data_IF_339384145673
#
_entry.id   IF_339384145673
#
_cell.length_a   1.000
_cell.length_b   1.000
_cell.length_c   1.000
_cell.angle_alpha   90.00
_cell.angle_beta   90.00
_cell.angle_gamma   90.00
#
_symmetry.space_group_name_H-M   'P 1'
#
loop_
_entity.id
_entity.type
_entity.pdbx_description
1 polymer ?
#
# COMPACT_ATOMS: atom_id res chain seq x y z
N UNK A 1 22.53 4.33 12.70
CA UNK A 1 23.30 2.54 12.58
C UNK A 1 22.69 1.98 11.85
N UNK A 2 23.11 1.54 10.46
CA UNK A 2 22.42 0.97 8.99
C UNK A 2 21.46 -0.81 9.74
N UNK A 3 21.82 -1.14 10.74
CA UNK A 3 21.09 -2.39 11.38
C UNK A 3 19.51 -1.97 11.64
N UNK A 4 19.26 -1.01 11.75
CA UNK A 4 17.75 -0.51 12.96
C UNK A 4 16.88 -0.77 11.73
N UNK A 5 16.75 -0.40 11.05
CA UNK A 5 15.67 -1.11 9.43
C UNK A 5 15.49 -2.81 9.36
N UNK A 6 16.58 -3.40 9.65
CA UNK A 6 16.06 -4.56 9.67
C UNK A 6 15.67 -5.28 11.08
N UNK A 7 15.50 -4.64 12.13
CA UNK A 7 14.90 -4.90 13.24
C UNK A 7 13.18 -4.47 13.92
N UNK A 8 12.68 -3.67 12.61
CA UNK A 8 11.63 -3.11 12.77
C UNK A 8 10.50 -4.01 12.64
N UNK A 9 9.12 -3.84 13.98
CA UNK A 9 8.69 -4.25 14.03
C UNK A 9 7.20 -3.60 13.08
N UNK A 10 6.02 -4.41 12.79
CA UNK A 10 4.89 -4.12 12.26
C UNK A 10 4.48 -2.64 12.79
N UNK A 11 4.75 -2.26 13.50
CA UNK A 11 3.90 -0.72 13.93
C UNK A 11 5.30 0.09 13.85
N UNK A 12 7.10 -0.32 14.17
CA UNK A 12 7.18 0.53 13.68
C UNK A 12 7.56 1.17 11.94
N UNK A 13 7.21 0.22 11.33
CA UNK A 13 7.09 0.18 9.75
C UNK A 13 6.17 1.07 9.79
N UNK A 14 4.64 0.81 9.79
CA UNK A 14 3.57 1.53 10.17
C UNK A 14 3.74 3.11 10.51
N UNK A 15 4.54 2.72 11.29
CA UNK A 15 4.69 4.77 11.98
C UNK A 15 5.90 5.54 11.53
N UNK A 16 7.07 4.48 11.02
CA UNK A 16 8.36 5.46 10.90
C UNK A 16 8.41 5.87 9.23
N UNK A 17 7.46 4.71 8.68
CA UNK A 17 7.71 4.92 6.66
C UNK A 17 6.89 5.53 6.23
N UNK A 18 5.78 6.18 6.65
CA UNK A 18 5.06 7.38 6.20
C UNK A 18 5.74 8.59 6.38
N UNK A 19 6.41 9.10 7.56
CA UNK A 19 7.16 10.24 7.99
C UNK A 19 8.23 10.61 7.59
N UNK A 20 9.25 9.23 7.06
CA UNK A 20 10.48 9.47 6.20
C UNK A 20 9.90 9.95 4.59
N UNK A 21 9.34 8.99 4.14
CA UNK A 21 8.12 9.88 2.88
C UNK A 21 7.59 10.90 2.60
N UNK A 22 7.04 11.35 3.75
CA UNK A 22 6.26 12.88 3.82
C UNK A 22 7.42 13.68 3.88
N UNK A 23 8.66 13.28 4.13
CA UNK A 23 10.41 14.17 4.37
C UNK A 23 10.92 14.13 3.33
N UNK A 24 11.04 12.94 2.66
CA UNK A 24 11.72 13.08 1.36
C UNK A 24 10.63 13.61 0.62
N UNK A 25 9.43 13.64 0.67
CA UNK A 25 8.85 14.74 -0.53
C UNK A 25 9.07 16.01 -0.71
N UNK A 26 8.80 16.20 1.07
CA UNK A 26 9.25 17.74 1.06
C UNK A 26 10.64 18.29 0.80
N UNK A 27 11.36 17.71 1.08
CA UNK A 27 13.17 17.83 0.86
C UNK A 27 12.99 17.91 -1.03
N UNK A 28 12.63 17.44 -1.80
CA UNK A 28 12.55 17.00 -2.96
C UNK A 28 11.71 18.59 -4.13
N UNK A 29 10.39 18.89 -3.05
CA UNK A 29 9.81 20.07 -2.71
C UNK A 29 10.63 21.46 -3.01
N UNK A 30 11.73 21.61 -2.17
CA UNK A 30 12.18 22.17 -1.19
C UNK A 30 13.97 22.72 -1.96
N UNK A 31 14.59 21.23 -2.52
CA UNK A 31 15.53 20.93 -3.41
C UNK A 31 15.79 21.67 -4.87
N UNK A 32 13.99 21.46 -5.21
CA UNK A 32 13.98 21.40 -6.70
C UNK A 32 13.54 22.99 -7.18
N UNK A 33 12.86 23.81 -5.30
CA UNK A 33 12.36 24.56 -5.95
C UNK A 33 13.48 25.73 -6.51
N UNK A 34 12.52 26.81 -7.29
CA UNK A 34 13.54 27.68 -8.37
C UNK A 34 12.90 29.17 -7.74
N UNK A 35 12.58 29.26 -6.30
CA UNK A 35 11.35 30.02 -6.10
C UNK A 35 12.86 31.06 -5.12
N UNK A 36 12.99 31.94 -5.67
CA UNK A 36 14.22 32.90 -4.55
C UNK A 36 13.49 33.42 -3.27
N UNK A 37 14.51 33.06 -2.33
CA UNK A 37 14.00 33.96 -1.16
C UNK A 37 14.71 35.47 -1.05
N UNK A 38 13.67 36.20 -1.99
CA UNK A 38 13.84 37.88 -2.13
C UNK A 38 13.86 38.38 -0.47
N UNK A 39 15.27 38.52 -0.05
CA UNK A 39 15.70 38.95 1.23
C UNK A 39 16.86 39.83 0.65
N UNK A 40 16.78 41.47 1.06
CA UNK A 40 17.75 42.22 0.55
C UNK A 40 19.19 42.62 0.83
N UNK A 41 20.10 41.35 1.31
CA UNK A 41 21.03 41.37 2.32
C UNK A 41 22.40 40.50 2.22
N UNK A 42 22.19 39.15 1.34
CA UNK A 42 23.11 38.27 1.01
C UNK A 42 23.11 37.89 -0.33
N UNK A 43 24.58 37.81 -1.31
CA UNK A 43 24.02 36.21 -2.20
C UNK A 43 23.60 35.52 -2.45
N UNK A 44 22.14 35.54 -2.61
CA UNK A 44 20.88 34.79 -2.23
C UNK A 44 20.95 33.57 -3.08
N UNK A 45 21.48 33.19 -4.44
CA UNK A 45 21.95 32.65 -5.31
C UNK A 45 22.95 30.94 -5.06
N UNK A 46 23.36 31.69 -4.29
CA UNK A 46 24.88 30.72 -3.84
C UNK A 46 24.77 29.73 -2.39
N UNK A 47 23.85 30.74 -1.40
CA UNK A 47 23.66 30.41 0.05
C UNK A 47 22.33 29.49 -0.44
N UNK A 48 21.18 29.89 -0.95
CA UNK A 48 19.97 28.81 -1.62
C UNK A 48 20.57 27.77 -2.16
N UNK A 49 21.42 27.73 -3.27
CA UNK A 49 21.58 26.42 -4.09
C UNK A 49 22.83 25.46 -3.31
N UNK A 50 23.44 25.85 -2.30
CA UNK A 50 23.85 25.45 -0.90
C UNK A 50 22.89 24.60 -0.18
N UNK A 51 22.12 25.62 0.59
CA UNK A 51 20.92 24.93 0.78
C UNK A 51 20.39 24.06 0.65
N UNK A 52 19.55 24.15 -0.81
CA UNK A 52 19.36 22.77 -1.66
C UNK A 52 19.99 21.76 -1.74
N UNK A 53 21.38 21.99 -2.41
CA UNK A 53 22.09 21.07 -1.99
C UNK A 53 22.23 20.20 -0.86
N UNK A 54 22.19 20.27 0.84
CA UNK A 54 22.14 19.78 1.65
C UNK A 54 20.91 18.65 2.14
N UNK A 55 19.45 19.57 1.64
CA UNK A 55 18.34 19.09 1.65
C UNK A 55 18.39 17.91 1.00
N UNK A 56 18.85 18.00 -0.68
CA UNK A 56 18.99 16.61 -1.42
C UNK A 56 20.04 15.41 -0.67
N UNK A 57 21.38 15.91 -0.39
CA UNK A 57 21.71 14.99 0.80
C UNK A 57 21.30 14.16 1.52
N UNK A 58 19.98 14.91 1.99
CA UNK A 58 19.17 14.57 3.39
C UNK A 58 18.22 13.70 2.71
N UNK A 59 17.55 13.96 1.55
CA UNK A 59 16.69 13.41 0.96
C UNK A 59 17.21 11.64 0.57
N UNK A 60 18.14 11.48 -0.15
CA UNK A 60 19.28 10.26 -0.60
C UNK A 60 19.31 9.85 0.69
N UNK A 61 19.41 10.15 1.69
CA UNK A 61 19.94 9.34 2.71
C UNK A 61 18.40 8.84 3.45
N UNK A 62 17.27 9.25 3.42
CA UNK A 62 16.39 9.06 3.84
C UNK A 62 15.50 7.88 3.10
N UNK A 63 15.89 8.33 1.47
CA UNK A 63 15.37 7.10 0.36
C UNK A 63 16.34 5.88 0.71
N UNK A 64 17.82 5.77 0.80
CA UNK A 64 18.33 5.06 1.12
C UNK A 64 17.66 3.89 2.20
N UNK A 65 17.24 4.47 3.34
CA UNK A 65 17.06 3.92 4.54
C UNK A 65 15.47 3.32 4.11
N UNK A 66 14.59 3.83 3.66
CA UNK A 66 13.43 3.33 3.02
C UNK A 66 13.86 2.52 1.83
N UNK A 67 14.59 2.37 1.42
CA UNK A 67 15.16 1.18 0.20
C UNK A 67 15.79 -0.09 1.12
N UNK A 68 16.44 0.21 2.41
CA UNK A 68 16.90 -0.93 3.28
C UNK A 68 15.41 -1.22 3.72
N UNK A 69 14.34 -0.93 4.27
CA UNK A 69 13.30 -0.95 5.26
C UNK A 69 12.38 -2.11 4.36
N UNK A 70 12.57 -1.53 2.73
CA UNK A 70 11.89 -2.35 2.10
C UNK A 70 11.47 -4.12 2.30
N UNK A 71 12.38 -4.43 2.74
CA UNK A 71 12.30 -6.17 2.51
C UNK A 71 12.21 -7.01 3.57
N UNK A 72 11.85 -5.51 4.63
CA UNK A 72 11.66 -6.30 6.07
C UNK A 72 9.96 -5.65 6.28
N UNK A 73 9.58 -5.05 5.24
CA UNK A 73 7.88 -4.86 5.05
C UNK A 73 7.37 -6.44 4.83
N UNK A 74 8.05 -6.71 3.69
CA UNK A 74 7.41 -8.00 2.81
C UNK A 74 7.52 -9.22 4.21
N UNK A 75 8.95 -8.94 4.99
CA UNK A 75 8.75 -10.42 6.20
C UNK A 75 7.60 -10.26 7.16
N UNK A 76 7.40 -8.82 7.28
CA UNK A 76 6.44 -8.86 8.66
C UNK A 76 5.01 -8.24 8.41
N UNK A 77 4.50 -7.98 6.94
CA UNK A 77 3.65 -8.55 5.98
C UNK A 77 3.13 -10.32 5.98
N UNK A 78 4.28 -10.75 5.42
CA UNK A 78 3.73 -12.52 5.57
C UNK A 78 3.81 -12.67 7.06
N UNK A 79 4.38 -12.30 8.08
CA UNK A 79 4.78 -13.29 9.17
C UNK A 79 2.92 -12.99 10.09
N UNK A 80 2.55 -11.25 9.72
CA UNK A 80 1.55 -10.67 10.12
C UNK A 80 0.16 -11.48 9.55
N UNK A 81 0.42 -12.07 8.20
CA UNK A 81 -0.62 -12.69 7.45
C UNK A 81 -1.12 -14.06 7.94
N UNK A 82 0.06 -15.08 8.55
CA UNK A 82 0.40 -16.40 8.79
C UNK A 82 -0.63 -16.15 10.30
N UNK A 83 -0.44 -15.61 11.29
CA UNK A 83 -0.35 -15.21 12.58
C UNK A 83 -1.46 -15.02 13.20
N UNK A 84 -2.13 -14.17 12.49
CA UNK A 84 -3.47 -13.56 12.62
C UNK A 84 -4.76 -13.57 12.64
N UNK A 85 -5.86 -13.71 13.69
CA UNK A 85 -6.70 -13.37 13.31
C UNK A 85 -7.93 -12.73 12.19
N UNK A 86 -8.56 -12.71 11.79
CA UNK A 86 -8.74 -12.46 10.28
C UNK A 86 -9.65 -11.33 10.34
N UNK A 87 -9.82 -10.22 11.26
CA UNK A 87 -10.66 -9.00 10.97
C UNK A 87 -9.73 -7.43 11.59
N UNK A 88 -9.11 -8.16 12.87
CA UNK A 88 -8.01 -6.71 13.19
C UNK A 88 -7.33 -6.30 12.22
N UNK A 89 -6.17 -7.72 11.77
CA UNK A 89 -5.24 -7.43 11.17
C UNK A 89 -4.87 -7.45 9.64
N UNK A 90 -6.32 -7.30 8.95
CA UNK A 90 -6.35 -6.67 7.79
C UNK A 90 -6.04 -5.20 6.92
N UNK A 91 -6.15 -3.93 8.08
CA UNK A 91 -6.18 -3.14 8.02
C UNK A 91 -4.77 -2.44 7.93
N UNK A 92 -3.79 -2.86 8.83
CA UNK A 92 -2.58 -3.09 8.94
C UNK A 92 -1.46 -3.44 8.07
N UNK A 93 -1.90 -5.10 7.15
CA UNK A 93 -1.60 -5.43 6.34
C UNK A 93 -1.54 -4.60 4.70
N UNK A 94 -3.17 -3.95 4.48
CA UNK A 94 -3.14 -3.27 3.85
C UNK A 94 -2.04 -2.14 3.86
N UNK A 95 -2.28 -1.20 5.10
CA UNK A 95 -1.07 0.01 5.13
C UNK A 95 0.72 -0.85 4.45
N UNK A 96 0.73 -1.88 5.45
CA UNK A 96 2.21 -2.26 5.09
C UNK A 96 2.05 -2.20 3.40
N UNK A 97 0.85 -2.81 2.45
CA UNK A 97 0.99 -2.98 1.26
C UNK A 97 0.93 -1.65 0.21
N UNK A 98 0.45 -1.17 1.09
CA UNK A 98 0.56 0.75 0.25
C UNK A 98 1.98 1.09 0.79
N UNK A 99 2.65 0.62 1.95
CA UNK A 99 3.94 1.77 1.99
C UNK A 99 4.98 0.99 0.82
N UNK A 100 5.13 -0.56 0.83
CA UNK A 100 5.51 -1.07 -0.28
C UNK A 100 5.12 -0.30 -1.51
N UNK A 101 3.91 -0.03 -1.63
CA UNK A 101 3.58 0.25 -3.28
C UNK A 101 4.52 1.95 -3.46
N UNK A 102 4.44 2.90 -2.34
CA UNK A 102 5.32 3.54 -2.28
C UNK A 102 6.71 3.64 -2.45
N UNK A 103 7.60 2.53 -1.74
CA UNK A 103 8.69 2.48 -1.84
C UNK A 103 9.16 2.10 -3.17
N UNK A 104 7.74 1.81 -4.40
CA UNK A 104 8.64 1.69 -5.94
C UNK A 104 8.17 2.75 -6.15
N UNK A 105 7.23 3.78 -6.26
CA UNK A 105 6.94 5.32 -6.10
C UNK A 105 8.37 5.66 -6.36
N UNK A 106 8.65 5.71 -4.91
CA UNK A 106 10.55 6.37 -4.71
C UNK A 106 11.26 6.19 -5.44
N UNK A 107 11.61 5.02 -6.42
CA UNK A 107 12.31 5.17 -7.39
C UNK A 107 12.18 6.34 -8.47
N UNK A 108 11.05 6.31 -9.17
CA UNK A 108 10.56 7.16 -10.19
C UNK A 108 10.85 8.69 -9.40
N UNK A 109 10.52 8.46 -8.56
CA UNK A 109 10.37 10.28 -8.19
C UNK A 109 12.37 10.73 -7.89
N UNK A 110 13.15 10.12 -7.45
CA UNK A 110 14.24 10.17 -7.62
C UNK A 110 14.92 9.86 -8.53
N UNK A 111 14.63 9.19 -9.86
CA UNK A 111 15.40 9.32 -11.18
C UNK A 111 14.42 10.93 -11.45
N UNK A 112 13.93 11.39 -11.38
CA UNK A 112 12.93 12.73 -12.07
C UNK A 112 13.98 13.65 -11.38
N UNK A 113 14.73 13.47 -10.80
CA UNK A 113 15.32 14.71 -10.51
C UNK A 113 16.62 14.96 -10.87
N UNK A 114 16.76 16.16 -11.07
CA UNK A 114 17.49 16.68 -12.34
C UNK A 114 19.22 16.75 -11.76
N UNK A 115 19.83 15.56 -12.03
CA UNK A 115 21.47 15.66 -11.72
C UNK A 115 22.12 16.68 -12.04
N UNK A 116 22.06 17.50 -13.17
CA UNK A 116 22.87 18.17 -13.76
C UNK A 116 22.47 19.96 -12.12
N UNK A 117 21.59 19.76 -11.59
CA UNK A 117 21.47 21.07 -10.89
C UNK A 117 22.28 20.76 -9.51
N UNK A 118 22.31 19.60 -9.47
CA UNK A 118 22.37 18.88 -7.89
C UNK A 118 24.21 18.36 -7.85
N UNK A 119 25.04 18.49 -8.46
CA UNK A 119 26.52 17.49 -8.52
C UNK A 119 25.87 16.50 -9.15
N UNK A 120 27.43 15.57 -9.23
CA UNK A 120 27.88 14.12 -9.74
C UNK A 120 27.17 13.32 -8.42
N UNK A 121 26.09 13.17 -7.86
CA UNK A 121 25.80 12.01 -7.37
C UNK A 121 26.19 10.49 -7.63
N UNK A 122 27.59 10.60 -7.78
CA UNK A 122 28.24 9.63 -7.67
C UNK A 122 28.10 8.29 -8.01
N UNK A 123 26.67 7.97 -9.30
CA UNK A 123 26.30 7.20 -9.86
C UNK A 123 25.36 6.02 -9.35
N UNK A 124 24.88 6.67 -7.57
CA UNK A 124 23.81 5.92 -7.39
C UNK A 124 22.43 5.36 -8.18
N UNK A 125 22.71 4.08 -8.61
CA UNK A 125 21.58 3.02 -9.33
C UNK A 125 20.67 2.42 -7.92
N UNK A 126 19.65 3.22 -8.19
CA UNK A 126 18.89 2.99 -7.01
C UNK A 126 17.90 1.50 -7.93
N UNK A 127 17.36 0.33 -7.26
CA UNK A 127 16.77 -0.37 -8.65
C UNK A 127 15.04 -0.83 -7.15
N UNK A 128 14.26 -0.70 -8.56
CA UNK A 128 12.85 -0.49 -8.17
C UNK A 128 12.83 -1.72 -7.83
N UNK A 129 11.58 -1.98 -6.69
CA UNK A 129 11.20 -2.82 -5.87
C UNK A 129 10.56 -4.23 -6.81
N UNK A 130 10.20 -5.16 -6.61
CA UNK A 130 9.66 -6.36 -7.52
C UNK A 130 8.47 -6.33 -7.89
N UNK A 131 7.49 -5.94 -8.58
CA UNK A 131 5.98 -5.73 -8.61
C UNK A 131 5.67 -7.33 -8.78
N UNK A 132 6.42 -8.47 -8.53
CA UNK A 132 5.66 -9.98 -8.46
C UNK A 132 5.57 -9.71 -7.27
N UNK A 133 6.57 -8.89 -6.13
CA UNK A 133 5.75 -9.53 -4.62
C UNK A 133 4.77 -8.26 -4.22
N UNK A 134 4.67 -7.21 -5.30
CA UNK A 134 3.76 -6.56 -4.83
C UNK A 134 2.12 -6.85 -5.60
N UNK A 135 2.88 -7.99 -6.37
CA UNK A 135 1.31 -8.92 -6.69
C UNK A 135 1.00 -10.13 -6.21
N UNK A 136 1.77 -10.59 -5.32
CA UNK A 136 1.64 -11.61 -3.88
C UNK A 136 0.95 -11.33 -3.11
N UNK A 137 1.72 -10.20 -2.53
CA UNK A 137 1.02 -9.07 -1.15
C UNK A 137 -0.49 -8.68 -1.26
N UNK A 138 -0.75 -8.03 -2.63
CA UNK A 138 -2.27 -7.95 -3.14
C UNK A 138 -3.44 -9.12 -2.99
N UNK A 139 -3.15 -10.31 -3.96
CA UNK A 139 -3.27 -11.38 -3.75
C UNK A 139 -4.02 -12.05 -2.67
N UNK A 140 -2.53 -11.78 -1.46
CA UNK A 140 -2.72 -12.03 0.18
C UNK A 140 -3.82 -11.45 0.69
N UNK A 141 -3.94 -10.27 0.48
CA UNK A 141 -5.02 -9.22 0.82
C UNK A 141 -6.43 -9.62 0.27
N UNK A 142 -6.64 -9.79 -0.63
CA UNK A 142 -7.85 -10.52 -1.57
C UNK A 142 -8.22 -11.33 -1.14
N UNK A 143 -7.38 -12.22 -0.62
CA UNK A 143 -8.19 -14.03 0.39
C UNK A 143 -8.61 -13.51 1.14
N UNK A 144 -7.69 -12.68 2.30
CA UNK A 144 -8.02 -12.59 3.76
C UNK A 144 -9.91 -11.80 3.55
N UNK A 145 -9.73 -10.85 2.12
CA UNK A 145 -11.09 -9.89 2.38
C UNK A 145 -12.64 -10.77 2.66
N UNK A 146 -13.57 -10.62 3.51
CA UNK A 146 -14.70 -11.07 3.32
C UNK A 146 -15.47 -11.38 2.51
N UNK A 147 -15.04 -10.16 1.62
CA UNK A 147 -15.82 -10.36 0.19
C UNK A 147 -15.59 -11.78 -0.69
N UNK A 148 -14.60 -12.42 -0.62
CA UNK A 148 -14.15 -13.53 -1.09
C UNK A 148 -14.44 -14.74 -0.57
N UNK A 149 -14.45 -14.54 1.24
CA UNK A 149 -15.24 -15.88 2.14
C UNK A 149 -16.51 -15.87 1.17
N UNK A 150 -17.63 -14.64 1.76
CA UNK A 150 -18.89 -15.07 1.00
C UNK A 150 -19.07 -15.45 -0.42
N UNK A 151 -18.21 -15.28 -1.36
CA UNK A 151 -18.24 -15.83 -2.85
C UNK A 151 -17.93 -17.32 -2.70
N UNK A 152 -16.65 -17.81 -2.11
CA UNK A 152 -16.11 -18.80 -1.84
C UNK A 152 -17.69 -20.14 -0.51
N UNK A 153 -18.34 -19.47 0.38
CA UNK A 153 -19.42 -20.00 1.18
C UNK A 153 -20.73 -20.11 0.26
N UNK A 154 -21.02 -19.33 -1.08
CA UNK A 154 -22.10 -19.35 -1.84
C UNK A 154 -21.50 -20.72 -2.78
N UNK A 155 -20.67 -20.93 -3.30
CA UNK A 155 -20.32 -21.31 -4.14
C UNK A 155 -19.58 -23.29 -3.85
N UNK A 156 -19.81 -23.10 -2.44
CA UNK A 156 -20.06 -24.60 -1.77
C UNK A 156 -21.32 -25.24 -1.51
N UNK A 157 -22.50 -23.90 -1.36
CA UNK A 157 -23.80 -24.20 -0.61
C UNK A 157 -25.05 -24.13 -2.04
N UNK A 158 -24.28 -24.83 -2.71
CA UNK A 158 -25.47 -25.07 -3.77
C UNK A 158 -25.04 -26.62 -4.58
N UNK A 159 -25.30 -27.80 -3.60
CA UNK A 159 -25.19 -29.13 -4.42
C UNK A 159 -25.98 -29.75 -3.13
N UNK A 160 -27.27 -30.56 -3.42
CA UNK A 160 -27.83 -31.41 -2.81
C UNK A 160 -28.92 -30.48 -1.92
N UNK A 161 -30.50 -30.72 -2.42
CA UNK A 161 -31.09 -31.08 -2.15
C UNK A 161 -32.56 -31.97 -3.39
N UNK A 162 -32.77 -33.06 -3.90
CA UNK A 162 -33.44 -34.20 -4.73
C UNK A 162 -35.00 -33.43 -4.89
N UNK A 163 -35.11 -33.25 -6.56
CA UNK A 163 -36.53 -33.58 -6.44
C UNK A 163 -37.23 -34.41 -6.45
N UNK A 164 -38.79 -34.51 -5.55
CA UNK A 164 -40.14 -35.78 -5.85
C UNK A 164 -40.52 -35.18 -6.83
N UNK A 165 -40.83 -36.06 -8.02
CA UNK A 165 -42.02 -36.22 -8.71
C UNK A 165 -42.84 -37.16 -8.35
N UNK A 166 -43.72 -37.47 -7.67
CA UNK A 166 -45.27 -37.99 -7.57
C UNK A 166 -46.33 -37.61 -7.62
N UNK A 167 -47.27 -37.68 -8.87
CA UNK A 167 -48.52 -36.89 -9.26
C UNK A 167 -49.56 -38.48 -9.05
N UNK A 168 -50.42 -38.29 -8.15
CA UNK A 168 -51.83 -39.19 -8.13
C UNK A 168 -52.82 -38.36 -7.06
N UNK A 169 -53.89 -37.49 -7.71
CA UNK A 169 -55.22 -37.49 -7.09
C UNK A 169 -56.24 -38.56 -7.46
N UNK A 170 -57.40 -38.65 -7.02
CA UNK A 170 -58.31 -37.42 -6.61
C UNK A 170 -59.74 -37.73 -5.57
N UNK A 171 -60.91 -36.61 -5.57
CA UNK A 171 -62.01 -36.68 -4.90
C UNK A 171 -61.93 -36.67 -2.97
N UNK A 172 -62.81 -35.66 -2.71
CA UNK A 172 -64.16 -34.88 -2.84
C UNK A 172 -64.37 -33.64 -2.03
N UNK A 173 -64.90 -32.62 -2.58
CA UNK A 173 -66.25 -31.98 -2.60
C UNK A 173 -66.95 -31.56 -1.40
N UNK A 174 -67.66 -30.59 -1.29
CA UNK A 174 -67.96 -29.25 -1.82
C UNK A 174 -68.21 -28.07 -0.76
N UNK A 175 -67.68 -26.51 -1.49
CA UNK A 175 -68.62 -25.63 -1.90
C UNK A 175 -68.77 -24.54 -0.27
N UNK A 176 -69.14 -22.88 -0.80
CA UNK A 176 -68.90 -22.33 -1.27
C UNK A 176 -69.43 -20.46 -0.62
N UNK A 177 -69.02 -20.06 -1.54
CA UNK A 177 -69.48 -18.02 -1.33
C UNK A 177 -68.39 -17.49 -1.15
N UNK A 178 -67.52 -16.70 -2.29
CA UNK A 178 -68.34 -15.57 -3.15
C UNK A 178 -68.16 -13.94 -2.43
N UNK A 179 -66.77 -13.47 -3.65
CA UNK A 179 -66.87 -11.93 -3.67
C UNK A 179 -65.93 -11.17 -3.36
N UNK A 180 -65.23 -10.51 -4.21
CA UNK A 180 -64.87 -9.53 -5.29
C UNK A 180 -64.27 -8.52 -5.34
N UNK A 181 -63.72 -8.44 -6.19
CA UNK A 181 -62.48 -7.60 -6.79
C UNK A 181 -63.01 -5.89 -6.06
N UNK A 182 -61.84 -4.92 -5.76
CA UNK A 182 -61.42 -3.75 -6.10
C UNK A 182 -60.41 -3.24 -5.56
#
# INVERSE_FOLDING_TARGET
>A
EPSRAKMLDAQALLCEMPVMQAAIDKGIQVGTSSELVNTPRLSLGALQGYAQHLVLGDVLLLSLHMMKATPRIVEVFFEGAEISSPQQNISDLKDLLLIYKESQNLVDRLSNLDESKLGHWGGLSLTVPPSSVLESMTAKVEEMSPAVKRKISQARGSAETPFPVTDATPNSSPDPVVRTLI
#
